data_IF_047763052991
#
_entry.id   IF_047763052991
#
_cell.length_a   1.000
_cell.length_b   1.000
_cell.length_c   1.000
_cell.angle_alpha   90.00
_cell.angle_beta   90.00
_cell.angle_gamma   90.00
#
_symmetry.space_group_name_H-M   'P 1'
#
loop_
_entity.id
_entity.type
_entity.pdbx_description
1 polymer ?
#
# COMPACT_ATOMS: atom_id res chain seq x y z
N UNK A 1 -16.88 25.74 -28.16
CA UNK A 1 -15.56 25.53 -28.13
C UNK A 1 -15.28 24.18 -27.96
N UNK A 2 -15.46 23.33 -28.72
CA UNK A 2 -15.15 21.75 -29.20
C UNK A 2 -14.40 21.11 -28.55
N UNK A 3 -14.55 20.73 -27.26
CA UNK A 3 -13.23 19.76 -26.53
C UNK A 3 -13.21 18.46 -27.60
N UNK A 4 -11.67 18.61 -28.44
CA UNK A 4 -11.14 17.05 -28.64
C UNK A 4 -11.03 16.67 -27.74
N UNK A 5 -11.82 15.98 -27.23
CA UNK A 5 -11.43 14.48 -25.72
C UNK A 5 -10.60 13.90 -26.40
N UNK A 6 -10.66 13.03 -27.66
CA UNK A 6 -9.62 12.47 -28.19
C UNK A 6 -8.00 12.59 -27.88
N UNK A 7 -7.75 14.01 -27.87
CA UNK A 7 -6.65 14.45 -28.52
C UNK A 7 -6.30 14.52 -26.95
N UNK A 8 -7.38 15.54 -25.79
CA UNK A 8 -6.76 15.41 -24.24
C UNK A 8 -6.56 14.02 -23.80
N UNK A 9 -7.29 13.53 -24.23
CA UNK A 9 -6.66 11.79 -22.84
C UNK A 9 -5.37 11.24 -23.85
N UNK A 10 -4.92 11.09 -24.81
CA UNK A 10 -3.81 11.17 -25.78
C UNK A 10 -2.88 12.22 -24.73
N UNK A 11 -2.64 13.04 -25.01
CA UNK A 11 -1.81 13.81 -23.91
C UNK A 11 -1.60 13.49 -22.44
N UNK A 12 -2.84 12.96 -21.64
CA UNK A 12 -2.36 12.47 -20.46
C UNK A 12 -2.22 11.16 -20.16
N UNK A 13 -2.13 10.19 -21.23
CA UNK A 13 -1.69 8.76 -20.93
C UNK A 13 -0.29 9.07 -21.23
N UNK A 14 0.09 9.93 -22.72
CA UNK A 14 1.51 10.23 -22.98
C UNK A 14 2.66 10.74 -21.63
N UNK A 15 1.99 11.88 -20.97
CA UNK A 15 2.35 12.31 -19.70
C UNK A 15 2.40 11.24 -18.50
N UNK A 16 0.99 10.56 -18.58
CA UNK A 16 1.52 9.72 -16.99
C UNK A 16 2.55 8.32 -17.27
N UNK A 17 2.61 7.68 -18.58
CA UNK A 17 3.75 6.88 -18.67
C UNK A 17 5.12 7.63 -19.11
N UNK A 18 5.00 8.42 -19.58
CA UNK A 18 6.34 9.47 -19.76
C UNK A 18 7.02 9.39 -18.16
N UNK A 19 6.10 9.80 -16.76
CA UNK A 19 6.49 10.23 -15.69
C UNK A 19 6.36 8.53 -15.01
N UNK A 20 6.01 7.69 -15.19
CA UNK A 20 6.02 6.25 -14.46
C UNK A 20 7.24 5.42 -14.86
N UNK A 21 7.96 5.56 -16.30
CA UNK A 21 8.91 5.06 -17.01
C UNK A 21 9.79 5.78 -16.83
N UNK A 22 10.18 7.16 -16.65
CA UNK A 22 11.38 7.93 -16.64
C UNK A 22 11.38 8.01 -18.22
N UNK A 23 11.22 7.75 -19.12
CA UNK A 23 11.63 7.86 -20.35
C UNK A 23 10.85 8.06 -21.82
N UNK A 24 10.64 8.77 -22.49
CA UNK A 24 10.02 8.66 -23.72
C UNK A 24 9.80 7.92 -24.32
N UNK A 25 10.82 6.87 -24.59
CA UNK A 25 11.39 5.70 -25.38
C UNK A 25 10.26 4.42 -25.10
N UNK A 26 10.53 4.10 -23.20
CA UNK A 26 9.97 3.60 -22.60
C UNK A 26 8.39 3.55 -22.64
N UNK A 27 8.07 4.77 -22.37
CA UNK A 27 6.49 5.36 -22.41
C UNK A 27 6.21 4.88 -23.90
N UNK A 28 6.60 5.26 -25.09
CA UNK A 28 6.28 5.13 -25.99
C UNK A 28 6.21 3.62 -26.43
N UNK A 29 7.23 3.07 -25.91
CA UNK A 29 6.93 1.47 -26.07
C UNK A 29 5.79 0.83 -25.73
N UNK A 30 5.16 1.24 -23.89
CA UNK A 30 4.64 0.90 -23.57
C UNK A 30 3.20 0.97 -24.31
N UNK A 31 2.70 2.33 -25.04
CA UNK A 31 2.14 2.90 -25.46
C UNK A 31 1.36 2.22 -27.34
N UNK A 32 2.61 1.60 -27.53
CA UNK A 32 2.56 1.00 -28.97
C UNK A 32 2.89 2.03 -29.54
N UNK A 33 3.11 3.38 -29.49
CA UNK A 33 3.50 4.40 -30.46
C UNK A 33 5.04 4.66 -30.51
N UNK A 34 5.28 5.74 -31.44
CA UNK A 34 6.31 6.22 -31.65
C UNK A 34 7.32 7.18 -30.63
N UNK A 35 8.42 7.34 -30.09
CA UNK A 35 8.87 8.45 -29.35
C UNK A 35 8.35 9.67 -29.48
N UNK A 36 8.34 9.82 -31.03
CA UNK A 36 8.21 11.34 -31.51
C UNK A 36 7.08 11.86 -31.16
N UNK A 37 5.83 10.58 -31.25
CA UNK A 37 4.43 10.62 -31.07
C UNK A 37 4.69 10.89 -29.76
N UNK A 38 4.75 10.20 -28.87
CA UNK A 38 5.04 10.60 -27.55
C UNK A 38 5.27 11.80 -27.04
N UNK A 39 6.60 12.23 -27.50
CA UNK A 39 6.92 14.10 -27.04
C UNK A 39 6.22 14.75 -28.08
N UNK A 40 5.31 14.80 -28.89
CA UNK A 40 4.69 15.72 -29.55
C UNK A 40 3.59 15.53 -28.50
N UNK A 41 2.89 14.88 -28.06
CA UNK A 41 1.23 14.61 -27.10
C UNK A 41 1.58 15.06 -25.77
N UNK A 42 2.69 15.28 -25.20
CA UNK A 42 2.97 15.66 -23.96
C UNK A 42 3.06 17.36 -23.90
N UNK A 43 3.90 17.56 -25.47
CA UNK A 43 4.77 19.03 -25.89
C UNK A 43 2.93 19.66 -26.10
N UNK A 44 1.94 19.10 -26.87
CA UNK A 44 0.37 19.54 -26.85
C UNK A 44 -0.37 20.14 -25.28
N UNK A 45 0.45 19.11 -24.74
CA UNK A 45 -0.64 19.25 -23.55
C UNK A 45 -0.34 19.97 -22.76
N UNK A 46 1.58 20.46 -22.56
CA UNK A 46 1.91 21.51 -21.73
C UNK A 46 1.17 22.95 -22.38
N UNK A 47 1.56 22.96 -23.80
CA UNK A 47 1.22 24.22 -24.63
C UNK A 47 -0.13 24.79 -24.37
N UNK A 48 -1.61 23.29 -24.33
CA UNK A 48 -3.07 23.78 -23.78
C UNK A 48 -2.67 23.89 -22.40
N UNK A 49 -2.16 23.72 -21.49
CA UNK A 49 -2.30 24.16 -20.35
C UNK A 49 -1.32 25.23 -20.01
N UNK A 50 -0.34 26.11 -20.78
CA UNK A 50 0.07 27.35 -20.62
C UNK A 50 1.53 26.69 -19.92
N UNK A 51 1.87 25.85 -19.08
CA UNK A 51 2.75 25.50 -18.28
C UNK A 51 3.39 24.12 -18.80
N UNK A 52 4.63 24.29 -18.22
CA UNK A 52 5.79 23.22 -18.30
C UNK A 52 5.23 21.92 -17.05
N UNK A 53 4.98 20.45 -17.14
CA UNK A 53 5.03 19.54 -16.72
C UNK A 53 6.40 18.86 -16.28
N UNK A 54 7.40 19.03 -17.42
CA UNK A 54 8.55 17.97 -17.24
C UNK A 54 9.62 19.16 -17.56
N UNK A 55 10.68 18.99 -16.75
CA UNK A 55 12.00 19.58 -16.77
C UNK A 55 12.65 18.31 -17.99
N UNK A 56 13.00 18.69 -18.91
CA UNK A 56 13.68 17.95 -19.58
C UNK A 56 15.63 18.40 -19.82
N UNK A 57 16.25 17.61 -18.85
CA UNK A 57 17.57 17.76 -18.95
C UNK A 57 17.85 16.42 -19.91
N UNK A 58 18.80 16.34 -20.40
CA UNK A 58 19.64 15.55 -21.27
C UNK A 58 19.84 13.97 -20.68
N UNK A 59 19.52 14.32 -19.23
CA UNK A 59 19.96 13.01 -18.78
C UNK A 59 18.67 12.51 -18.02
N UNK A 60 17.95 13.06 -17.87
CA UNK A 60 16.68 12.58 -16.58
C UNK A 60 15.67 13.23 -17.30
N UNK A 61 14.15 12.57 -17.02
CA UNK A 61 12.93 13.17 -17.13
C UNK A 61 12.40 13.84 -15.91
N UNK A 62 12.54 14.90 -15.33
CA UNK A 62 12.33 14.89 -14.02
C UNK A 62 10.42 15.88 -14.01
N UNK A 63 9.71 15.55 -12.96
CA UNK A 63 8.32 16.55 -12.65
C UNK A 63 8.81 18.04 -12.29
N UNK A 64 7.90 19.21 -12.54
CA UNK A 64 8.11 20.36 -12.07
C UNK A 64 6.96 20.22 -10.98
N UNK A 65 6.93 21.11 -9.99
CA UNK A 65 6.21 21.31 -9.15
C UNK A 65 4.60 21.02 -9.27
N UNK A 66 4.23 21.99 -10.85
CA UNK A 66 2.75 22.06 -11.61
C UNK A 66 2.53 20.09 -11.81
N UNK A 67 4.36 19.97 -12.54
CA UNK A 67 4.20 18.33 -13.21
C UNK A 67 3.44 17.58 -12.04
N UNK A 68 4.09 17.73 -10.80
CA UNK A 68 3.86 16.81 -9.60
C UNK A 68 2.40 16.64 -9.40
N UNK A 69 1.59 18.38 -9.43
CA UNK A 69 0.09 18.28 -8.64
C UNK A 69 -0.84 17.72 -9.89
N UNK A 70 -0.75 18.26 -11.02
CA UNK A 70 -1.04 17.82 -12.23
C UNK A 70 -0.86 15.86 -12.59
N UNK A 71 -0.20 15.29 -11.82
CA UNK A 71 0.18 13.92 -12.26
C UNK A 71 -0.99 13.74 -11.19
N UNK A 72 -0.90 13.81 -9.94
CA UNK A 72 -1.61 12.80 -8.62
C UNK A 72 -3.12 14.06 -9.02
N UNK A 73 -3.78 14.62 -9.99
CA UNK A 73 -4.98 14.68 -10.62
C UNK A 73 -5.51 13.61 -11.57
N UNK A 74 -4.22 13.28 -12.76
CA UNK A 74 -4.22 12.75 -14.06
C UNK A 74 -4.41 11.40 -13.49
N UNK A 75 -3.84 10.30 -12.00
CA UNK A 75 -3.90 9.04 -11.48
C UNK A 75 -5.23 9.18 -11.08
N UNK A 76 -6.16 10.14 -10.23
CA UNK A 76 -7.91 10.30 -9.67
C UNK A 76 -8.29 10.02 -10.92
N UNK A 77 -8.65 10.68 -12.10
CA UNK A 77 -9.26 10.51 -13.30
C UNK A 77 -9.12 9.69 -13.63
N UNK A 78 -7.97 8.60 -14.28
CA UNK A 78 -7.55 7.66 -14.56
C UNK A 78 -8.34 6.13 -13.58
N UNK A 79 -8.36 6.48 -11.97
CA UNK A 79 -8.63 5.79 -11.51
C UNK A 79 -10.40 5.66 -11.14
N UNK A 80 -11.03 6.68 -11.78
CA UNK A 80 -12.03 7.13 -11.81
C UNK A 80 -13.16 6.56 -13.44
N UNK A 81 -12.13 6.97 -14.22
CA UNK A 81 -12.85 5.84 -15.76
C UNK A 81 -13.00 4.61 -15.37
N UNK A 82 -11.60 3.76 -15.03
CA UNK A 82 -10.98 2.85 -14.64
C UNK A 82 -12.13 2.00 -13.56
N UNK A 83 -12.75 2.94 -12.75
CA UNK A 83 -13.82 2.23 -11.83
C UNK A 83 -15.41 2.34 -12.75
N UNK A 84 -15.40 2.99 -13.32
CA UNK A 84 -16.70 3.24 -14.26
C UNK A 84 -16.75 1.98 -15.51
N UNK A 85 -15.54 1.75 -16.29
CA UNK A 85 -15.50 1.16 -16.83
C UNK A 85 -15.23 -0.77 -16.07
N UNK A 86 -15.36 -0.85 -14.77
CA UNK A 86 -15.21 -1.87 -14.47
C UNK A 86 -16.49 -2.16 -13.44
N UNK A 87 -17.60 -0.72 -13.48
CA UNK A 87 -18.97 -1.06 -13.40
C UNK A 87 -19.83 -2.12 -14.38
N UNK A 88 -19.61 -1.23 -15.60
CA UNK A 88 -20.23 -1.99 -16.87
C UNK A 88 -19.60 -3.52 -17.05
N UNK A 89 -18.22 -3.34 -16.74
CA UNK A 89 -17.61 -5.37 -17.05
C UNK A 89 -18.21 -5.97 -16.38
N UNK A 90 -18.65 -5.87 -14.86
CA UNK A 90 -19.25 -6.14 -13.82
C UNK A 90 -20.72 -6.48 -14.27
N UNK A 91 -21.46 -6.37 -14.73
CA UNK A 91 -22.48 -6.31 -15.34
C UNK A 91 -22.85 -7.57 -16.40
N UNK A 92 -22.05 -8.10 -16.39
CA UNK A 92 -21.92 -8.93 -17.74
C UNK A 92 -21.24 -10.37 -17.68
N UNK A 93 -20.17 -10.27 -16.24
CA UNK A 93 -19.46 -11.90 -16.27
C UNK A 93 -20.08 -11.82 -14.95
N UNK A 94 -19.95 -13.76 -14.75
CA UNK A 94 -20.27 -14.37 -13.69
C UNK A 94 -18.89 -14.38 -12.57
N UNK A 95 -18.99 -14.18 -11.72
CA UNK A 95 -18.06 -13.97 -10.87
C UNK A 95 -17.84 -15.69 -10.58
N UNK A 96 -16.85 -16.37 -11.02
CA UNK A 96 -16.67 -18.14 -10.71
C UNK A 96 -15.57 -18.13 -11.01
N UNK A 97 -15.31 -19.63 -10.30
CA UNK A 97 -13.92 -20.19 -9.91
C UNK A 97 -13.60 -20.27 -8.90
N UNK A 98 -12.12 -20.95 -9.05
CA UNK A 98 -11.08 -20.49 -8.17
C UNK A 98 -10.33 -19.95 -7.65
N UNK A 99 -10.49 -18.96 -6.54
CA UNK A 99 -9.16 -17.71 -6.76
C UNK A 99 -8.17 -18.20 -5.39
N UNK A 100 -6.58 -18.14 -5.76
CA UNK A 100 -5.91 -18.39 -4.99
C UNK A 100 -5.32 -17.19 -4.07
N UNK A 101 -5.41 -16.98 -3.49
CA UNK A 101 -4.66 -15.81 -2.69
C UNK A 101 -4.08 -16.24 -1.99
N UNK A 102 -2.84 -15.28 -1.49
CA UNK A 102 -1.24 -14.87 -0.53
C UNK A 102 -1.58 -13.85 0.52
N UNK A 103 -1.91 -14.20 1.62
CA UNK A 103 -2.01 -12.97 2.46
C UNK A 103 -1.03 -13.25 3.91
N UNK A 104 -0.53 -11.58 4.54
CA UNK A 104 -0.12 -12.07 5.56
C UNK A 104 -0.60 -12.37 6.77
N UNK A 105 0.18 -13.06 7.43
CA UNK A 105 -0.50 -13.76 8.56
C UNK A 105 -1.47 -13.07 9.38
N UNK A 106 -1.40 -11.90 10.46
CA UNK A 106 -2.10 -11.48 11.06
C UNK A 106 -2.93 -10.83 10.62
N UNK A 107 -2.63 -9.64 9.41
CA UNK A 107 -3.31 -8.77 8.65
C UNK A 107 -4.07 -9.31 7.68
N UNK A 108 -4.20 -10.51 7.15
CA UNK A 108 -4.81 -11.82 6.46
C UNK A 108 -5.77 -12.00 7.55
N UNK A 109 -5.54 -12.68 8.90
CA UNK A 109 -6.65 -13.01 9.49
C UNK A 109 -7.74 -12.54 9.86
N UNK A 110 -7.12 -10.92 10.41
CA UNK A 110 -7.91 -9.82 11.12
C UNK A 110 -8.29 -8.75 10.48
N UNK A 111 -8.10 -8.55 9.38
CA UNK A 111 -8.40 -7.41 8.49
C UNK A 111 -9.20 -7.99 7.30
N UNK A 112 -7.98 -8.83 6.44
CA UNK A 112 -8.83 -9.36 5.22
C UNK A 112 -9.86 -10.00 4.96
N UNK A 113 -10.07 -11.52 5.66
CA UNK A 113 -10.84 -12.52 6.27
C UNK A 113 -11.95 -11.82 6.35
N UNK A 114 -12.42 -11.08 6.96
CA UNK A 114 -14.09 -10.33 7.17
C UNK A 114 -14.59 -10.06 5.46
N UNK A 115 -13.51 -9.27 5.11
CA UNK A 115 -13.99 -8.97 3.43
C UNK A 115 -14.12 -9.76 2.67
N UNK A 116 -13.41 -10.58 2.57
CA UNK A 116 -13.27 -11.92 1.60
C UNK A 116 -14.48 -12.46 1.88
N UNK A 117 -15.02 -12.58 3.33
CA UNK A 117 -16.11 -13.60 3.65
C UNK A 117 -17.45 -12.88 3.02
N UNK A 118 -17.42 -11.12 2.86
CA UNK A 118 -18.65 -10.76 2.02
C UNK A 118 -18.51 -10.85 0.86
N UNK A 119 -17.62 -10.91 -0.41
CA UNK A 119 -17.00 -11.46 -1.14
C UNK A 119 -17.82 -13.00 -1.75
N UNK A 120 -16.99 -13.50 -0.92
CA UNK A 120 -17.44 -15.32 -0.68
C UNK A 120 -19.16 -15.13 -0.89
N UNK A 121 -19.85 -14.01 0.14
CA UNK A 121 -21.32 -14.46 0.20
C UNK A 121 -22.37 -13.83 -1.13
N UNK A 122 -21.80 -12.57 -1.47
CA UNK A 122 -22.41 -11.94 -2.56
C UNK A 122 -21.83 -12.89 -4.40
N UNK A 123 -21.28 -13.53 -4.15
CA UNK A 123 -20.36 -14.45 -4.69
C UNK A 123 -20.36 -15.84 -5.09
N UNK A 124 -21.86 -16.60 -4.88
CA UNK A 124 -21.93 -18.08 -4.28
C UNK A 124 -20.78 -19.32 -5.37
N UNK A 125 -20.50 -18.80 -6.59
CA UNK A 125 -19.83 -19.51 -7.77
C UNK A 125 -18.16 -19.33 -7.44
N UNK A 126 -17.66 -18.41 -6.76
CA UNK A 126 -16.32 -18.42 -6.33
C UNK A 126 -16.11 -18.70 -5.05
N UNK A 127 -15.00 -19.37 -5.35
CA UNK A 127 -14.08 -20.49 -4.46
C UNK A 127 -13.04 -20.06 -3.81
N UNK A 128 -12.70 -19.39 -2.94
CA UNK A 128 -11.27 -18.98 -1.79
C UNK A 128 -10.38 -19.85 -1.83
N UNK A 129 -9.40 -19.91 -2.51
CA UNK A 129 -8.65 -20.69 -2.07
C UNK A 129 -7.05 -19.62 -1.12
N UNK A 130 -7.26 -19.85 0.36
CA UNK A 130 -6.46 -18.90 1.14
C UNK A 130 -5.30 -19.48 1.95
N UNK A 131 -3.92 -18.96 1.26
CA UNK A 131 -2.56 -19.73 2.54
C UNK A 131 -2.01 -18.00 3.04
N UNK A 132 -1.16 -18.13 4.31
CA UNK A 132 -1.08 -17.22 5.01
C UNK A 132 0.56 -17.40 4.76
N UNK A 133 1.36 -16.64 4.53
CA UNK A 133 2.58 -16.52 5.31
C UNK A 133 3.49 -14.94 4.53
N UNK A 134 4.07 -14.51 5.81
CA UNK A 134 5.01 -13.29 6.06
C UNK A 134 6.27 -13.39 5.17
N UNK A 135 6.19 -14.75 4.11
CA UNK A 135 7.56 -15.12 3.54
C UNK A 135 7.36 -13.99 2.24
N UNK A 136 8.31 -13.45 1.62
CA UNK A 136 7.88 -13.79 -0.42
C UNK A 136 7.57 -15.18 -0.80
N UNK A 137 6.69 -14.73 -1.29
CA UNK A 137 5.99 -15.89 -2.34
C UNK A 137 6.58 -16.05 -4.05
N UNK A 138 6.45 -16.68 -4.94
CA UNK A 138 6.67 -16.39 -6.22
C UNK A 138 5.21 -16.99 -6.66
N UNK A 139 4.57 -15.75 -7.25
CA UNK A 139 3.20 -15.88 -7.00
C UNK A 139 3.17 -16.96 -8.81
N UNK A 140 3.61 -16.81 -9.66
CA UNK A 140 4.33 -17.56 -11.03
C UNK A 140 4.67 -18.86 -10.71
N UNK A 141 5.39 -18.88 -9.83
CA UNK A 141 5.81 -20.40 -9.33
C UNK A 141 4.98 -21.26 -9.09
N UNK A 142 4.42 -20.57 -7.89
CA UNK A 142 3.15 -21.01 -6.82
C UNK A 142 1.59 -21.07 -6.93
N UNK A 143 1.80 -20.23 -8.37
CA UNK A 143 0.18 -20.57 -9.04
C UNK A 143 -0.85 -19.50 -8.63
N UNK A 144 -0.10 -18.38 -7.74
CA UNK A 144 -1.27 -17.40 -7.21
C UNK A 144 -2.03 -16.47 -7.58
N UNK A 145 -2.95 -16.37 -7.75
CA UNK A 145 -3.86 -15.57 -8.69
C UNK A 145 -3.41 -13.86 -8.11
N UNK A 146 -3.64 -13.50 -6.80
CA UNK A 146 -3.60 -12.88 -5.82
C UNK A 146 -2.81 -12.62 -4.60
N UNK A 147 -1.97 -11.95 -4.37
CA UNK A 147 -1.18 -11.78 -3.16
C UNK A 147 -1.35 -9.85 -2.18
N UNK A 148 -1.54 -10.08 -1.26
CA UNK A 148 -1.51 -8.97 -0.09
C UNK A 148 -0.25 -8.62 0.05
N UNK A 149 0.36 -7.79 0.65
CA UNK A 149 1.88 -7.33 1.37
C UNK A 149 1.44 -5.74 1.70
N UNK A 150 2.26 -5.82 2.95
CA UNK A 150 2.49 -4.71 3.74
C UNK A 150 3.97 -4.47 3.65
N UNK A 151 3.72 -3.03 3.26
CA UNK A 151 5.63 -2.19 3.04
C UNK A 151 5.47 -2.01 1.60
N UNK A 152 6.73 -2.14 1.22
CA UNK A 152 7.58 -2.13 -0.08
C UNK A 152 7.40 -3.29 -0.50
N UNK A 153 6.49 -3.59 -1.72
CA UNK A 153 6.89 -5.31 -2.21
C UNK A 153 7.93 -5.29 -3.12
N UNK A 154 8.96 -4.17 -3.50
CA UNK A 154 9.85 -4.38 -4.44
C UNK A 154 9.45 -4.10 -5.91
N UNK A 155 10.36 -3.80 -6.85
CA UNK A 155 9.93 -3.67 -8.16
C UNK A 155 10.13 -5.05 -8.42
N UNK A 156 8.73 -5.55 -8.77
CA UNK A 156 8.28 -6.86 -9.93
C UNK A 156 7.93 -6.50 -11.31
N UNK A 157 8.67 -6.70 -12.21
CA UNK A 157 8.41 -6.05 -13.57
C UNK A 157 7.55 -7.33 -14.27
N UNK A 158 7.21 -8.62 -13.43
CA UNK A 158 6.33 -8.94 -13.76
C UNK A 158 5.01 -9.21 -12.93
N UNK A 159 4.69 -8.45 -12.25
CA UNK A 159 3.35 -8.02 -11.37
C UNK A 159 3.09 -6.68 -11.42
N UNK A 160 1.82 -6.27 -11.68
CA UNK A 160 0.55 -5.19 -11.23
C UNK A 160 0.48 -5.23 -10.10
N UNK A 161 0.54 -4.03 -9.34
CA UNK A 161 0.29 -3.42 -8.20
C UNK A 161 -0.81 -2.83 -7.68
N UNK A 162 -1.71 -2.75 -7.18
CA UNK A 162 -2.65 -1.80 -6.64
C UNK A 162 -2.76 -1.42 -5.03
N UNK A 163 -2.54 -0.10 -4.62
CA UNK A 163 -2.31 0.42 -3.31
C UNK A 163 -3.86 0.37 -3.09
N UNK A 164 -4.12 -0.36 -1.60
CA UNK A 164 -5.24 -0.60 -1.54
C UNK A 164 -5.38 -0.56 0.02
N UNK A 165 -4.72 0.63 0.76
CA UNK A 165 -4.68 1.04 1.91
C UNK A 165 -3.04 1.36 2.46
N UNK A 166 -3.36 1.87 3.70
CA UNK A 166 -1.86 2.01 4.89
C UNK A 166 -1.95 1.69 5.86
N UNK A 167 -0.78 1.32 6.72
CA UNK A 167 -0.69 0.91 7.94
C UNK A 167 0.00 2.04 8.65
N UNK A 168 -0.16 2.35 9.88
CA UNK A 168 0.66 3.40 11.15
C UNK A 168 1.10 1.76 11.60
N UNK A 169 1.97 2.52 12.13
CA UNK A 169 2.28 1.74 13.66
C UNK A 169 3.31 3.11 14.68
N UNK A 170 2.72 2.26 15.78
CA UNK A 170 3.02 2.37 17.47
C UNK A 170 3.80 1.93 17.99
N UNK A 171 4.26 3.17 18.93
CA UNK A 171 5.55 2.10 20.49
C UNK A 171 4.37 2.18 21.32
N UNK A 172 4.52 0.83 22.19
CA UNK A 172 3.33 0.54 22.56
C UNK A 172 4.01 -0.03 24.17
N UNK A 173 3.16 -0.31 24.96
CA UNK A 173 3.53 -1.34 26.53
C UNK A 173 2.35 -1.27 27.02
N UNK A 174 2.23 -2.88 27.64
CA UNK A 174 1.13 -2.57 28.89
C UNK A 174 1.48 -1.17 30.24
N UNK A 175 0.34 -0.97 30.78
CA UNK A 175 0.45 -0.11 31.82
C UNK A 175 1.12 -0.53 32.69
N UNK A 176 1.02 -1.67 33.18
CA UNK A 176 2.13 -2.31 34.08
C UNK A 176 3.41 -2.52 34.13
N UNK A 177 3.85 -2.57 33.00
CA UNK A 177 5.10 -2.77 32.62
C UNK A 177 5.48 -1.08 32.71
N UNK A 178 4.82 -0.21 32.24
CA UNK A 178 5.71 1.08 32.23
C UNK A 178 5.48 1.49 33.88
N UNK A 179 4.42 1.24 34.53
CA UNK A 179 4.32 1.47 36.29
C UNK A 179 5.64 1.02 36.92
N UNK A 180 6.11 -0.43 36.63
CA UNK A 180 6.85 -0.45 36.78
C UNK A 180 8.61 -0.67 36.98
N UNK A 181 8.75 -0.21 35.40
CA UNK A 181 10.04 0.39 34.36
C UNK A 181 9.77 1.68 34.20
N UNK A 182 9.02 2.29 34.24
CA UNK A 182 9.09 3.84 34.23
C UNK A 182 8.32 3.92 32.74
N UNK A 183 8.38 5.22 32.48
CA UNK A 183 7.79 5.83 30.80
C UNK A 183 8.86 6.09 30.02
N UNK A 184 9.93 5.83 29.48
CA UNK A 184 10.58 6.27 28.39
C UNK A 184 10.34 7.45 27.84
N UNK A 185 10.92 8.56 27.39
CA UNK A 185 10.74 10.06 27.50
C UNK A 185 11.25 10.40 26.44
N UNK A 186 12.34 9.73 25.50
CA UNK A 186 12.99 9.65 24.60
C UNK A 186 13.66 7.91 23.79
N UNK A 187 13.78 7.90 22.63
CA UNK A 187 14.41 6.87 21.91
C UNK A 187 15.30 6.55 22.50
N UNK A 188 16.65 7.36 22.89
CA UNK A 188 17.60 7.03 23.76
C UNK A 188 17.79 6.39 25.19
N UNK A 189 16.18 6.19 25.63
CA UNK A 189 16.12 5.91 27.04
C UNK A 189 15.43 4.20 26.23
N UNK A 190 15.08 3.64 25.37
CA UNK A 190 14.78 2.52 25.52
C UNK A 190 15.69 1.46 25.39
N UNK A 191 16.94 1.98 25.20
CA UNK A 191 18.12 1.05 25.76
C UNK A 191 17.82 0.36 27.16
N UNK A 192 17.27 1.05 28.23
CA UNK A 192 16.92 1.03 29.52
C UNK A 192 15.96 -0.33 29.71
N UNK A 193 14.86 -0.06 28.28
CA UNK A 193 13.59 -1.29 28.39
C UNK A 193 13.96 -2.59 27.67
N UNK A 194 12.86 -3.16 27.96
CA UNK A 194 13.26 -4.68 27.50
C UNK A 194 12.42 -4.01 26.03
N UNK A 195 12.90 -4.08 25.43
CA UNK A 195 11.92 -4.23 23.48
C UNK A 195 12.34 -5.53 23.02
N UNK A 196 10.76 -5.37 22.49
CA UNK A 196 10.31 -6.84 21.95
C UNK A 196 10.37 -6.49 20.54
N UNK A 197 10.86 -7.06 19.14
CA UNK A 197 11.30 -7.06 17.86
C UNK A 197 10.31 -7.76 17.09
N UNK A 198 9.55 -7.30 16.05
CA UNK A 198 8.93 -8.32 15.35
C UNK A 198 10.33 -8.90 14.24
N UNK A 199 10.27 -10.03 13.75
CA UNK A 199 11.29 -10.55 13.33
C UNK A 199 11.26 -11.08 11.97
N UNK A 200 11.78 -11.08 10.81
CA UNK A 200 11.24 -11.64 9.67
C UNK A 200 12.39 -12.31 9.07
N UNK A 201 12.13 -13.50 8.43
CA UNK A 201 13.26 -14.19 8.46
C UNK A 201 14.42 -14.32 8.97
N UNK A 202 14.02 -14.51 10.51
CA UNK A 202 15.36 -14.66 11.49
C UNK A 202 15.76 -13.17 11.78
N UNK A 203 15.52 -12.40 11.59
CA UNK A 203 15.97 -10.77 11.53
C UNK A 203 15.51 -10.23 12.04
N UNK A 204 15.72 -9.56 13.06
CA UNK A 204 14.81 -8.68 13.60
C UNK A 204 14.54 -7.17 12.83
N UNK A 205 12.95 -6.30 13.05
CA UNK A 205 13.00 -5.57 12.23
C UNK A 205 13.18 -4.35 12.88
N UNK A 206 13.99 -3.16 12.16
CA UNK A 206 14.04 -1.60 12.60
C UNK A 206 12.80 -1.29 13.06
N UNK A 207 12.86 -0.42 14.13
CA UNK A 207 11.53 0.20 14.24
C UNK A 207 11.66 1.76 12.74
N UNK A 208 10.81 2.13 12.48
CA UNK A 208 10.59 3.31 11.56
C UNK A 208 10.19 4.58 12.69
N UNK A 209 11.16 5.33 12.55
CA UNK A 209 11.37 6.23 13.71
C UNK A 209 10.88 7.81 13.23
N UNK A 210 10.24 8.77 13.03
CA UNK A 210 9.96 10.07 12.69
C UNK A 210 10.94 11.23 13.14
N UNK A 211 12.07 11.33 12.76
CA UNK A 211 13.50 12.04 13.00
C UNK A 211 13.32 13.70 12.96
N UNK A 212 13.98 14.78 13.54
CA UNK A 212 13.87 16.33 13.47
C UNK A 212 13.95 16.73 11.74
N UNK A 213 12.88 17.48 11.78
CA UNK A 213 12.52 17.55 9.72
C UNK A 213 11.79 16.91 9.59
N UNK A 214 10.93 15.98 10.21
CA UNK A 214 9.96 14.77 9.81
C UNK A 214 10.53 13.67 8.34
N UNK A 215 11.83 13.38 8.80
CA UNK A 215 11.84 12.34 8.05
C UNK A 215 12.14 10.94 8.85
N UNK A 216 11.38 10.50 8.07
CA UNK A 216 11.58 8.61 8.45
C UNK A 216 13.13 7.89 8.42
N UNK A 217 13.51 7.15 9.69
CA UNK A 217 14.52 6.73 9.60
C UNK A 217 14.53 5.23 10.54
N UNK A 218 15.21 4.10 10.02
CA UNK A 218 14.95 3.34 10.69
C UNK A 218 15.92 3.73 12.08
N UNK A 219 15.08 2.95 12.90
CA UNK A 219 15.63 2.75 14.56
C UNK A 219 16.08 1.66 14.79
N UNK A 220 17.45 0.93 14.98
CA UNK A 220 17.92 -0.15 15.20
C UNK A 220 17.58 -0.32 16.82
N UNK A 221 17.00 -1.21 17.41
CA UNK A 221 16.76 -1.31 18.75
C UNK A 221 17.66 -2.56 19.11
N UNK A 222 17.80 -2.59 20.23
CA UNK A 222 18.88 -4.08 20.70
C UNK A 222 17.49 -4.51 21.38
N UNK A 223 16.80 -5.80 20.71
CA UNK A 223 15.92 -6.38 21.45
C UNK A 223 15.70 -7.98 21.98
N UNK A 224 15.38 -7.52 23.32
CA UNK A 224 15.52 -8.62 24.68
C UNK A 224 14.47 -9.76 23.79
N UNK A 225 13.93 -9.73 23.25
CA UNK A 225 12.58 -10.63 22.49
C UNK A 225 12.92 -10.59 21.37
N UNK A 226 12.51 -11.35 20.30
CA UNK A 226 12.45 -11.78 18.56
C UNK A 226 11.45 -12.62 18.73
N UNK A 227 10.42 -11.95 17.98
CA UNK A 227 8.90 -13.01 17.73
C UNK A 227 8.54 -12.51 16.47
N UNK A 228 8.48 -13.60 15.56
CA UNK A 228 8.17 -13.82 14.57
C UNK A 228 6.70 -13.67 14.01
N UNK A 229 5.39 -13.75 14.97
CA UNK A 229 4.00 -13.67 14.56
C UNK A 229 3.62 -12.57 15.56
N UNK A 230 3.06 -11.41 14.49
CA UNK A 230 2.38 -10.50 15.01
C UNK A 230 1.78 -10.18 16.10
N UNK A 231 0.55 -11.52 15.88
CA UNK A 231 -0.40 -12.12 17.35
C UNK A 231 0.20 -12.23 18.58
N UNK A 232 1.27 -12.91 18.47
CA UNK A 232 2.14 -13.30 19.82
C UNK A 232 3.29 -12.18 20.29
N UNK A 233 3.52 -10.95 19.35
CA UNK A 233 3.87 -10.02 20.19
C UNK A 233 3.49 -9.31 20.33
N UNK A 234 2.26 -8.57 20.11
CA UNK A 234 1.08 -8.04 20.83
C UNK A 234 0.32 -8.68 21.53
N UNK A 235 0.40 -10.26 22.12
CA UNK A 235 0.11 -10.78 23.07
C UNK A 235 1.10 -10.77 24.28
N UNK A 236 2.62 -10.82 23.94
CA UNK A 236 4.04 -10.67 24.87
C UNK A 236 3.44 -9.34 25.28
N UNK A 237 3.40 -8.32 24.37
CA UNK A 237 3.19 -6.94 24.85
C UNK A 237 1.93 -6.41 26.09
N UNK A 238 0.89 -6.93 25.86
CA UNK A 238 0.09 -6.80 26.50
C UNK A 238 0.38 -7.67 27.85
N UNK A 239 0.93 -8.75 27.81
CA UNK A 239 1.44 -9.83 29.31
C UNK A 239 2.45 -8.59 29.89
N UNK A 240 2.73 -7.48 29.44
CA UNK A 240 3.56 -6.81 30.05
C UNK A 240 5.52 -7.20 29.87
N UNK A 241 5.52 -8.10 28.87
CA UNK A 241 7.04 -8.65 28.68
C UNK A 241 8.24 -7.74 28.08
N UNK A 242 7.38 -6.29 27.59
CA UNK A 242 8.21 -5.38 26.59
C UNK A 242 7.66 -4.21 26.28
N UNK A 243 8.37 -3.41 25.48
CA UNK A 243 7.49 -2.38 24.87
C UNK A 243 7.69 -2.66 23.48
N UNK A 244 6.69 -2.55 22.36
CA UNK A 244 6.72 -3.41 21.24
C UNK A 244 6.59 -1.80 20.44
N UNK A 245 6.84 -2.25 18.75
CA UNK A 245 6.38 -0.97 17.63
C UNK A 245 5.33 -2.63 16.85
N UNK A 246 3.99 -1.75 16.67
CA UNK A 246 2.60 -2.54 16.56
C UNK A 246 2.03 -2.07 15.70
N UNK A 247 1.42 -2.31 14.41
CA UNK A 247 0.76 -1.73 13.50
C UNK A 247 -0.74 -1.35 14.80
N UNK A 248 -1.40 -0.05 14.18
CA UNK A 248 -2.70 0.38 14.74
C UNK A 248 -3.74 -0.77 14.73
N UNK A 249 -3.76 -1.11 13.49
CA UNK A 249 -5.02 -2.04 13.67
C UNK A 249 -5.15 -3.39 14.25
N UNK A 250 -3.67 -3.82 15.04
CA UNK A 250 -3.34 -4.78 15.58
C UNK A 250 -3.46 -4.20 16.77
N UNK A 251 -3.45 -3.17 17.56
CA UNK A 251 -3.47 -3.05 18.52
C UNK A 251 -4.57 -2.22 19.20
N UNK A 252 -5.78 -1.77 18.46
CA UNK A 252 -6.43 -1.14 18.48
C UNK A 252 -7.51 -1.63 19.34
N UNK A 253 -7.65 -3.39 19.54
CA UNK A 253 -8.42 -3.46 20.55
C UNK A 253 -8.51 -3.12 22.06
N UNK A 254 -6.47 -3.69 22.27
CA UNK A 254 -5.77 -3.78 23.75
C UNK A 254 -5.97 -1.74 23.83
N UNK A 255 -5.51 -0.63 22.79
CA UNK A 255 -5.69 0.13 23.12
C UNK A 255 -6.83 0.78 23.32
N UNK A 256 -8.07 0.60 22.97
CA UNK A 256 -9.61 0.56 23.42
C UNK A 256 -9.74 0.01 25.08
N UNK A 257 -9.34 -1.30 24.94
CA UNK A 257 -9.73 -1.95 26.28
C UNK A 257 -8.68 -1.27 27.44
N UNK A 258 -7.68 -0.30 27.27
CA UNK A 258 -6.66 0.13 28.21
C UNK A 258 -5.41 -0.92 29.02
N UNK A 259 -5.37 -1.84 27.51
CA UNK A 259 -4.54 -3.07 28.23
C UNK A 259 -3.04 -2.73 27.37
N UNK A 260 -2.95 -1.90 26.45
CA UNK A 260 -2.05 -1.20 26.33
C UNK A 260 -1.67 0.49 26.35
N UNK A 261 -0.95 1.16 26.36
CA UNK A 261 -1.08 2.40 26.29
C UNK A 261 0.12 2.64 25.05
N UNK A 262 0.06 4.01 24.49
CA UNK A 262 0.97 4.32 23.50
C UNK A 262 2.39 5.06 24.32
N UNK A 263 3.37 4.73 23.71
CA UNK A 263 4.91 5.54 24.37
C UNK A 263 4.69 6.76 23.70
N UNK A 264 4.57 7.82 23.84
CA UNK A 264 4.62 9.27 22.81
C UNK A 264 6.24 9.21 22.73
N UNK A 265 6.94 8.30 22.50
CA UNK A 265 8.55 9.22 22.44
C UNK A 265 9.02 9.51 21.25
N UNK A 266 8.04 9.53 19.94
CA UNK A 266 8.37 9.92 18.32
C UNK A 266 6.89 10.28 17.73
N UNK A 267 6.74 10.94 17.13
CA UNK A 267 5.67 10.94 16.09
C UNK A 267 5.72 9.71 14.65
N UNK A 268 4.41 9.13 14.67
CA UNK A 268 4.19 8.19 14.06
C UNK A 268 4.91 8.49 12.75
N UNK A 269 5.60 7.28 12.33
CA UNK A 269 6.28 7.13 11.15
C UNK A 269 4.97 7.09 9.93
N UNK A 270 5.82 7.51 8.46
CA UNK A 270 4.53 7.88 7.46
C UNK A 270 3.88 6.47 7.38
N UNK A 271 2.92 6.38 6.63
CA UNK A 271 1.44 5.63 6.44
C UNK A 271 2.71 4.88 5.42
N UNK A 272 2.95 3.65 5.71
CA UNK A 272 3.29 2.13 4.87
C UNK A 272 2.24 1.28 4.30
N UNK A 273 2.83 1.56 2.90
CA UNK A 273 1.58 1.00 1.45
C UNK A 273 1.16 -0.35 2.03
N UNK A 274 -0.40 -0.81 2.00
CA UNK A 274 -0.67 -1.48 1.55
C UNK A 274 -1.42 -2.44 0.14
N UNK A 275 -0.62 -3.16 -0.35
CA UNK A 275 -0.42 -3.72 -1.92
C UNK A 275 -1.07 -4.69 -2.16
N UNK A 276 -2.23 -4.86 -2.98
CA UNK A 276 -2.58 -6.46 -3.90
C UNK A 276 -1.83 -6.28 -4.77
N UNK A 277 -1.22 -7.25 -5.04
CA UNK A 277 -0.08 -7.67 -6.35
C UNK A 277 -0.82 -8.96 -6.84
N UNK A 278 -1.26 -8.68 -8.38
CA UNK A 278 -1.09 -9.83 -9.59
C UNK A 278 -0.34 -10.06 -10.07
N UNK A 279 -0.36 -11.27 -10.90
CA UNK A 279 0.95 -11.20 -12.13
C UNK A 279 -0.08 -10.39 -13.90
N UNK A 280 0.94 -9.62 -14.10
CA UNK A 280 0.79 -9.02 -15.49
C UNK A 280 0.22 -9.51 -16.29
N UNK A 281 0.68 -11.51 -16.71
CA UNK A 281 0.06 -11.75 -17.92
C UNK A 281 -1.34 -12.61 -17.71
N UNK A 282 -1.90 -11.93 -16.63
CA UNK A 282 -3.18 -12.19 -16.40
C UNK A 282 -4.35 -10.78 -16.76
N UNK A 283 -4.77 -10.23 -17.54
CA UNK A 283 -5.86 -9.62 -17.67
C UNK A 283 -7.01 -9.47 -16.39
N UNK A 284 -6.98 -8.35 -15.79
CA UNK A 284 -7.68 -8.23 -13.85
C UNK A 284 -8.82 -9.42 -14.64
N UNK A 285 -8.53 -10.58 -14.14
CA UNK A 285 -9.72 -11.46 -14.22
C UNK A 285 -10.68 -10.95 -12.82
N UNK A 286 -12.46 -11.42 -13.11
CA UNK A 286 -13.42 -10.70 -13.08
C UNK A 286 -12.87 -11.38 -11.39
N UNK A 287 -12.76 -12.92 -10.97
CA UNK A 287 -12.53 -12.83 -9.69
C UNK A 287 -11.63 -12.40 -8.65
N UNK A 288 -10.32 -11.66 -9.57
CA UNK A 288 -9.26 -10.91 -8.53
C UNK A 288 -9.68 -9.77 -8.64
N UNK A 289 -10.38 -9.02 -9.31
CA UNK A 289 -10.98 -8.11 -9.65
C UNK A 289 -12.12 -7.59 -8.44
N UNK A 290 -13.07 -8.47 -8.19
CA UNK A 290 -14.22 -8.37 -7.13
C UNK A 290 -13.64 -8.20 -5.72
N UNK A 291 -12.45 -8.72 -5.78
CA UNK A 291 -11.53 -9.27 -4.19
C UNK A 291 -11.32 -7.57 -4.01
N UNK A 292 -10.30 -7.20 -5.14
CA UNK A 292 -9.25 -6.16 -5.47
C UNK A 292 -10.09 -4.40 -4.79
N UNK A 293 -11.47 -4.53 -5.76
CA UNK A 293 -12.07 -3.63 -5.33
C UNK A 293 -13.07 -3.62 -4.14
N UNK A 294 -13.28 -4.90 -3.80
CA UNK A 294 -13.75 -4.76 -1.82
C UNK A 294 -12.67 -4.65 -0.65
N UNK A 295 -11.17 -4.79 -1.32
CA UNK A 295 -10.22 -4.83 -0.41
C UNK A 295 -10.27 -3.02 -0.40
N UNK A 296 -9.95 -2.17 -1.75
CA UNK A 296 -10.05 -0.79 -1.48
C UNK A 296 -10.93 0.16 -1.12
N UNK A 297 -12.21 -0.40 -1.33
CA UNK A 297 -13.53 -0.05 -0.36
C UNK A 297 -13.21 -0.07 1.23
N UNK A 298 -12.65 -1.07 1.67
CA UNK A 298 -12.73 -1.53 3.24
C UNK A 298 -11.53 -0.68 3.51
N UNK A 299 -10.06 -0.20 3.22
CA UNK A 299 -8.90 0.18 3.33
C UNK A 299 -9.03 1.25 3.13
N UNK A 300 -9.07 2.06 2.78
CA UNK A 300 -9.01 3.27 1.32
C UNK A 300 -9.84 3.72 2.16
N UNK A 301 -9.87 5.11 3.16
CA UNK A 301 -10.60 6.40 3.65
C UNK A 301 -11.29 6.54 2.47
N UNK A 302 -12.70 6.31 2.26
CA UNK A 302 -13.59 7.39 1.62
C UNK A 302 -13.62 8.46 2.11
N UNK A 303 -13.09 9.56 1.17
CA UNK A 303 -12.92 10.85 1.79
C UNK A 303 -14.77 11.29 1.13
N UNK A 304 -15.67 11.06 2.45
CA UNK A 304 -16.84 11.26 2.87
C UNK A 304 -16.49 13.02 2.61
N UNK A 305 -16.99 13.80 1.41
CA UNK A 305 -17.28 14.84 1.07
C UNK A 305 -18.52 14.77 2.40
N UNK A 306 -18.31 16.23 2.98
CA UNK A 306 -19.41 16.68 3.84
C UNK A 306 -19.61 16.93 4.77
N UNK A 307 -19.23 18.09 5.43
CA UNK A 307 -20.42 18.44 6.16
C UNK A 307 -20.39 18.40 7.83
N UNK A 308 -20.26 19.43 8.58
CA UNK A 308 -20.86 20.19 9.26
C UNK A 308 -19.90 20.39 10.81
#
# INVERSE_FOLDING_TARGET
MSLNIHSHFQGISAFVHAVETGSFTAAAARMGVSKSATGKSVARLEERLGIRLLDRTTRSLNLTAEGQAYYQSCLKVLEELNAAETLLASQKRVVSGTLRINLPISFGRLCVMPVLKEVADRNPDLNLDISFTDRQVDLVEEGIDLVVRLGDPGGHASLIGRRIGTQRSIICAAPAYLDRRGRPASVEELVNHDCLAFAKDGRPLPWAVCGPGGTVRPFVIQPRHTISHGEALRDATVNGLGIAYLSTWLAADDLRGERLEVVPILPPAEDVPITALWPRSRDLAPKVRVVVDALVEAFMPTHLTGSK
#
